data_IF_657490469509
#
_entry.id   IF_657490469509
#
_cell.length_a   1.000
_cell.length_b   1.000
_cell.length_c   1.000
_cell.angle_alpha   90.00
_cell.angle_beta   90.00
_cell.angle_gamma   90.00
#
_symmetry.space_group_name_H-M   'P 1'
#
loop_
_entity.id
_entity.type
_entity.pdbx_description
1 polymer ?
#
# COMPACT_ATOMS: atom_id res chain seq x y z
N UNK A 1 12.31 16.37 -1.80
CA UNK A 1 12.06 14.88 -1.88
C UNK A 1 10.69 14.42 -2.81
N UNK A 2 11.50 14.15 -3.58
CA UNK A 2 9.95 13.35 -4.79
C UNK A 2 10.88 11.51 -4.99
N UNK A 3 9.53 11.46 -4.52
CA UNK A 3 9.02 10.07 -4.87
C UNK A 3 7.98 9.86 -5.69
N UNK A 4 7.71 9.30 -6.85
CA UNK A 4 6.97 9.36 -7.90
C UNK A 4 6.49 7.99 -7.90
N UNK A 5 4.84 7.61 -8.36
CA UNK A 5 4.59 6.04 -8.66
C UNK A 5 4.02 6.36 -10.04
N UNK A 6 4.27 5.62 -10.85
CA UNK A 6 3.39 5.98 -12.42
C UNK A 6 2.37 4.09 -12.58
N UNK A 7 1.70 4.75 -12.89
CA UNK A 7 0.31 3.68 -13.23
C UNK A 7 0.28 2.83 -15.05
N UNK A 8 0.55 2.05 -14.61
CA UNK A 8 0.49 1.68 -16.49
C UNK A 8 -0.40 0.69 -16.60
N UNK A 9 -1.17 0.61 -17.65
CA UNK A 9 -1.81 -0.13 -18.43
C UNK A 9 -1.12 -1.21 -18.70
N UNK A 10 -1.95 -2.87 -18.54
CA UNK A 10 -1.07 -4.22 -18.75
C UNK A 10 -0.63 -3.99 -20.25
N UNK A 11 -0.84 -3.86 -21.17
CA UNK A 11 -0.29 -3.73 -22.50
C UNK A 11 1.06 -3.18 -22.67
N UNK A 12 0.91 -1.33 -22.20
CA UNK A 12 2.49 -0.54 -21.99
C UNK A 12 3.03 -1.13 -20.85
N UNK A 13 2.69 -1.40 -19.83
CA UNK A 13 3.75 -2.63 -19.27
C UNK A 13 4.32 -3.81 -19.80
N UNK A 14 3.58 -4.09 -21.03
CA UNK A 14 4.72 -5.39 -21.03
C UNK A 14 5.62 -4.81 -22.33
N UNK A 15 4.99 -3.50 -22.60
CA UNK A 15 6.68 -3.48 -23.20
C UNK A 15 7.90 -3.44 -22.82
N UNK A 16 8.19 -3.09 -21.81
CA UNK A 16 9.20 -3.04 -20.75
C UNK A 16 10.26 -4.52 -20.57
N UNK A 17 9.02 -5.81 -20.16
CA UNK A 17 10.12 -6.77 -20.72
C UNK A 17 9.31 -7.72 -21.66
N UNK A 18 10.03 -8.84 -21.49
CA UNK A 18 9.69 -10.21 -22.30
C UNK A 18 8.53 -11.24 -20.99
N UNK A 19 8.58 -11.09 -20.30
CA UNK A 19 7.71 -11.77 -19.66
C UNK A 19 6.12 -11.87 -19.10
N UNK A 20 5.56 -12.43 -18.72
CA UNK A 20 3.97 -11.93 -18.67
C UNK A 20 3.81 -11.16 -17.69
N UNK A 21 2.56 -11.08 -17.52
CA UNK A 21 1.67 -9.99 -16.14
C UNK A 21 1.59 -11.22 -15.12
N UNK A 22 2.37 -10.64 -14.09
CA UNK A 22 1.52 -11.24 -12.56
C UNK A 22 0.53 -11.41 -12.22
N UNK A 23 -0.43 -12.67 -11.86
CA UNK A 23 -1.18 -12.69 -11.80
C UNK A 23 -1.62 -12.31 -10.40
N UNK A 24 -2.45 -11.02 -9.91
CA UNK A 24 -2.52 -10.50 -8.74
C UNK A 24 -3.36 -10.99 -7.46
N UNK A 25 -4.26 -12.10 -8.33
CA UNK A 25 -4.91 -12.71 -7.70
C UNK A 25 -4.57 -14.25 -7.25
N UNK A 26 -4.08 -14.57 -7.50
CA UNK A 26 -3.06 -15.82 -7.03
C UNK A 26 -1.67 -15.98 -6.25
N UNK A 27 -1.13 -14.41 -6.70
CA UNK A 27 0.73 -14.12 -6.20
C UNK A 27 0.94 -13.16 -5.42
N UNK A 28 1.68 -12.77 -4.89
CA UNK A 28 2.14 -10.91 -4.41
C UNK A 28 3.60 -11.28 -4.65
N UNK A 29 4.27 -10.35 -5.19
CA UNK A 29 5.58 -10.11 -5.45
C UNK A 29 6.02 -8.97 -4.59
N UNK A 30 5.26 -7.99 -3.98
CA UNK A 30 5.47 -6.91 -3.47
C UNK A 30 4.38 -6.46 -2.65
N UNK A 31 4.81 -5.83 -1.42
CA UNK A 31 4.19 -4.98 -0.47
C UNK A 31 4.57 -3.60 -0.60
N UNK A 32 4.07 -2.81 -1.20
CA UNK A 32 4.59 -1.16 -0.98
C UNK A 32 3.80 -0.59 0.18
N UNK A 33 4.82 0.29 1.46
CA UNK A 33 4.57 1.04 2.38
C UNK A 33 4.65 2.46 1.96
N UNK A 34 3.23 3.32 2.41
CA UNK A 34 3.77 4.83 2.55
C UNK A 34 3.43 4.84 4.08
N UNK A 35 4.43 5.72 3.99
CA UNK A 35 4.12 6.42 5.83
C UNK A 35 3.46 7.75 5.11
N UNK A 36 2.55 7.98 6.72
CA UNK A 36 1.90 9.42 7.28
C UNK A 36 2.87 9.50 8.48
N UNK A 37 2.16 11.19 8.73
CA UNK A 37 2.45 12.20 9.87
C UNK A 37 1.78 11.69 10.81
N UNK A 38 0.80 10.95 11.19
CA UNK A 38 0.14 10.15 12.35
C UNK A 38 -0.65 9.35 12.66
N UNK A 39 -1.08 8.53 13.12
CA UNK A 39 -2.25 7.35 13.00
C UNK A 39 -3.21 8.19 12.29
N UNK A 40 -4.00 9.26 12.71
CA UNK A 40 -5.00 9.63 12.20
C UNK A 40 -5.05 9.86 10.39
N UNK A 41 -3.54 10.62 9.72
CA UNK A 41 -3.37 10.57 8.67
C UNK A 41 -3.32 9.00 8.16
N UNK A 42 -3.40 8.26 8.71
CA UNK A 42 -3.67 6.50 8.65
C UNK A 42 -4.19 6.16 8.40
N UNK A 43 -5.61 6.49 9.31
CA UNK A 43 -7.01 6.24 9.24
C UNK A 43 -7.76 6.88 8.08
N UNK A 44 -7.13 8.21 7.64
CA UNK A 44 -7.81 9.02 6.96
C UNK A 44 -7.46 8.47 4.98
N UNK A 45 -6.53 8.56 5.08
CA UNK A 45 -6.00 7.97 3.79
C UNK A 45 -7.15 6.07 3.83
N UNK A 46 -6.58 5.37 4.84
CA UNK A 46 -7.13 3.78 4.51
C UNK A 46 -8.30 3.84 4.54
N UNK A 47 -9.20 5.03 4.83
CA UNK A 47 -10.74 4.84 5.08
C UNK A 47 -11.26 5.23 3.80
N UNK A 48 -10.64 6.73 3.50
CA UNK A 48 -11.08 6.99 1.86
C UNK A 48 -10.58 5.75 1.00
N UNK A 49 -9.70 5.22 0.89
CA UNK A 49 -9.03 4.15 0.07
C UNK A 49 -10.42 2.85 -0.20
N UNK A 50 -11.00 2.67 1.50
CA UNK A 50 -12.11 1.52 0.90
C UNK A 50 -13.44 2.10 0.41
N UNK A 51 -13.59 3.36 1.20
CA UNK A 51 -14.94 4.14 0.90
C UNK A 51 -14.85 4.01 -0.92
N UNK A 52 -13.74 4.37 -1.55
CA UNK A 52 -13.49 4.45 -2.92
C UNK A 52 -13.02 2.74 -3.98
N UNK A 53 -13.87 1.67 -3.01
CA UNK A 53 -13.49 0.49 -3.50
C UNK A 53 -12.25 -0.13 -3.47
N UNK A 54 -11.24 -0.14 -2.29
CA UNK A 54 -10.33 -1.21 -2.21
C UNK A 54 -11.05 -1.74 -0.82
N UNK A 55 -9.86 -3.14 -1.08
CA UNK A 55 -10.68 -4.04 0.03
C UNK A 55 -9.80 -4.24 1.40
N UNK A 56 -10.27 -4.17 2.44
CA UNK A 56 -9.41 -4.20 3.72
C UNK A 56 -8.70 -5.57 3.30
N UNK A 57 -7.04 -5.44 4.20
CA UNK A 57 -6.22 -6.45 3.93
C UNK A 57 -5.21 -6.64 5.37
N UNK A 58 -5.30 -7.91 5.46
CA UNK A 58 -4.68 -8.23 7.05
C UNK A 58 -5.48 -7.53 7.94
N UNK A 59 -4.45 -7.33 9.19
CA UNK A 59 -5.26 -6.82 10.73
C UNK A 59 -4.30 -5.70 10.89
N UNK A 60 -5.12 -4.78 11.52
CA UNK A 60 -4.35 -3.01 12.31
C UNK A 60 -3.59 -3.56 12.68
N UNK A 61 -2.12 -3.21 12.60
CA UNK A 61 -1.17 -3.44 13.56
C UNK A 61 -0.81 -2.50 14.55
N UNK A 62 -1.48 -2.28 16.07
CA UNK A 62 -1.34 -0.84 16.59
C UNK A 62 -0.10 -1.65 17.74
N UNK A 63 0.95 -0.78 17.91
CA UNK A 63 2.32 -0.75 18.95
C UNK A 63 2.42 0.81 19.31
N UNK A 64 3.12 0.51 20.24
CA UNK A 64 3.26 2.19 20.85
C UNK A 64 4.71 2.84 19.62
N UNK A 65 5.45 2.30 19.20
CA UNK A 65 6.04 2.98 18.20
C UNK A 65 5.44 2.76 16.75
N UNK A 66 4.37 2.12 16.52
CA UNK A 66 3.74 2.18 15.37
C UNK A 66 2.57 1.41 15.00
N UNK A 67 1.77 2.42 13.91
CA UNK A 67 0.61 1.79 13.83
C UNK A 67 0.68 2.11 11.85
N UNK A 68 -0.19 0.75 11.44
CA UNK A 68 -0.06 0.74 10.45
C UNK A 68 -1.36 -0.35 9.86
N UNK A 69 -2.00 -0.18 8.36
CA UNK A 69 -3.27 -0.73 8.20
C UNK A 69 -2.85 -0.94 6.94
N UNK A 70 -3.39 -2.04 5.81
CA UNK A 70 -3.38 -2.18 5.02
C UNK A 70 -4.34 -2.52 3.98
N UNK A 71 -4.52 -2.13 2.95
CA UNK A 71 -5.81 -2.66 1.43
C UNK A 71 -5.07 -2.98 0.48
N UNK A 72 -6.20 -4.06 0.01
CA UNK A 72 -5.63 -4.35 -1.61
C UNK A 72 -6.29 -3.26 -2.28
N UNK A 73 -5.50 -2.95 -3.64
CA UNK A 73 -6.09 -1.73 -4.08
C UNK A 73 -7.02 -2.28 -5.46
N UNK A 74 -7.64 -1.81 -6.92
CA UNK A 74 -8.51 -2.17 -7.57
C UNK A 74 -8.02 -3.60 -8.39
N UNK A 75 -6.56 -3.51 -8.45
CA UNK A 75 -5.73 -4.65 -9.17
C UNK A 75 -5.09 -5.12 -8.25
N UNK A 76 -5.45 -5.37 -6.70
CA UNK A 76 -5.04 -6.59 -5.97
C UNK A 76 -3.95 -6.13 -5.63
N UNK A 77 -3.07 -5.25 -5.07
CA UNK A 77 -1.81 -4.49 -5.19
C UNK A 77 -1.81 -4.32 -3.67
N UNK A 78 -0.84 -4.75 -2.87
CA UNK A 78 -1.15 -4.50 -1.55
C UNK A 78 -0.29 -3.42 -1.22
N UNK A 79 -0.96 -2.60 -0.18
CA UNK A 79 -0.66 -1.60 0.20
C UNK A 79 -0.44 -1.47 1.77
N UNK A 80 0.49 -1.06 2.04
CA UNK A 80 0.47 -0.70 3.70
C UNK A 80 0.84 0.86 4.05
N UNK A 81 -0.19 0.89 4.86
CA UNK A 81 -0.24 2.76 5.33
C UNK A 81 0.33 3.07 6.85
N UNK A 82 1.24 3.26 7.09
CA UNK A 82 2.35 3.33 8.14
C UNK A 82 2.34 4.30 8.70
N UNK A 83 2.50 4.82 10.20
CA UNK A 83 2.94 5.48 11.14
C UNK A 83 3.74 5.45 11.97
N UNK A 84 4.87 5.60 12.14
CA UNK A 84 6.30 5.37 12.69
C UNK A 84 6.33 6.33 13.96
N UNK A 85 6.75 6.12 15.53
CA UNK A 85 7.05 7.22 16.01
C UNK A 85 8.67 6.85 16.16
N UNK A 86 9.40 7.67 15.37
CA UNK A 86 10.96 7.05 15.25
C UNK A 86 11.13 7.81 16.92
N UNK A 87 10.92 8.53 17.50
CA UNK A 87 11.20 9.05 18.58
C UNK A 87 11.07 7.82 19.41
N UNK A 88 10.53 7.12 19.62
CA UNK A 88 10.63 5.40 20.51
C UNK A 88 11.27 4.41 20.08
N UNK A 89 12.05 4.61 18.90
CA UNK A 89 12.60 3.90 18.58
C UNK A 89 14.44 4.18 18.86
N UNK A 90 14.68 5.19 19.64
CA UNK A 90 15.75 6.18 19.78
C UNK A 90 16.36 5.73 21.41
#
# INVERSE_FOLDING_TARGET
>A
QNIFAMLLKEDFFQTFHKEGIADTTKAREVLITITQDSRQAVDTLVDHALKIGAKPAGETQDYDFMYSRSYLDLDNHLWEIAYLDESALK
#
